data_IF_515314735338
#
_entry.id   IF_515314735338
#
_cell.length_a   1.000
_cell.length_b   1.000
_cell.length_c   1.000
_cell.angle_alpha   90.00
_cell.angle_beta   90.00
_cell.angle_gamma   90.00
#
_symmetry.space_group_name_H-M   'P 1'
#
loop_
_entity.id
_entity.type
_entity.pdbx_description
1 polymer ?
#
# COMPACT_ATOMS: atom_id res chain seq x y z
N UNK A 1 60.46 37.77 29.91
CA UNK A 1 60.48 38.50 28.53
C UNK A 1 60.91 36.85 27.66
N UNK A 2 59.78 37.05 26.46
CA UNK A 2 60.13 36.52 25.30
C UNK A 2 60.86 35.22 24.42
N UNK A 3 59.78 34.63 24.15
CA UNK A 3 59.65 34.61 22.38
C UNK A 3 58.45 33.76 22.50
N UNK A 4 57.16 34.47 21.21
CA UNK A 4 56.53 33.89 20.65
C UNK A 4 56.62 33.41 19.50
N UNK A 5 57.30 31.89 19.12
CA UNK A 5 56.96 31.58 17.36
C UNK A 5 56.21 30.69 16.87
N UNK A 6 54.99 31.17 15.92
CA UNK A 6 53.77 30.30 15.62
C UNK A 6 54.25 29.17 14.71
N UNK A 7 53.86 27.58 14.85
CA UNK A 7 54.15 27.20 13.90
C UNK A 7 52.68 27.04 13.48
N UNK A 8 52.59 27.47 12.29
CA UNK A 8 52.38 26.98 10.72
C UNK A 8 50.74 26.28 10.66
N UNK A 9 49.62 26.52 10.30
CA UNK A 9 48.45 25.95 10.36
C UNK A 9 48.34 25.14 8.62
N UNK A 10 48.83 23.99 8.39
CA UNK A 10 49.18 23.02 6.95
C UNK A 10 47.60 22.75 7.17
N UNK A 11 46.85 23.50 6.58
CA UNK A 11 45.47 23.09 6.04
C UNK A 11 45.52 22.30 4.67
N UNK A 12 45.72 21.00 4.76
CA UNK A 12 45.99 19.73 3.93
C UNK A 12 44.47 20.12 2.32
N UNK A 13 44.04 21.19 1.48
CA UNK A 13 43.47 20.95 0.28
C UNK A 13 43.58 19.64 -0.31
N UNK A 14 43.32 18.44 0.69
CA UNK A 14 43.27 17.40 -0.65
C UNK A 14 41.90 17.71 -1.65
N UNK A 15 42.55 18.29 -3.01
CA UNK A 15 41.33 18.66 -3.75
C UNK A 15 41.55 17.11 -4.82
N UNK A 16 40.45 16.05 -3.99
CA UNK A 16 40.28 15.08 -4.40
C UNK A 16 39.33 15.26 -5.73
N UNK A 17 39.47 14.84 -7.02
CA UNK A 17 38.41 15.30 -7.40
C UNK A 17 37.37 13.79 -7.35
N UNK A 18 36.02 14.31 -6.66
CA UNK A 18 34.99 13.46 -6.72
C UNK A 18 34.79 13.14 -8.30
N UNK A 19 35.30 12.08 -8.46
CA UNK A 19 34.13 10.91 -9.20
C UNK A 19 33.12 10.65 -8.77
N UNK A 20 31.83 12.02 -8.74
CA UNK A 20 30.71 11.40 -8.49
C UNK A 20 30.37 9.91 -9.76
N UNK A 21 30.44 9.09 -8.93
CA UNK A 21 29.71 7.61 -8.93
C UNK A 21 28.23 7.48 -9.52
N UNK A 22 28.23 8.15 -10.74
CA UNK A 22 26.92 8.14 -11.09
C UNK A 22 26.17 6.65 -11.13
N UNK A 23 25.85 5.78 -10.00
CA UNK A 23 25.12 4.86 -9.40
C UNK A 23 23.09 5.30 -10.01
N UNK A 24 23.01 4.92 -11.28
CA UNK A 24 21.79 5.32 -11.76
C UNK A 24 21.04 3.85 -10.74
N UNK A 25 19.88 4.20 -9.78
CA UNK A 25 19.34 3.42 -9.37
C UNK A 25 19.02 1.90 -10.88
N UNK A 26 18.72 1.12 -10.50
CA UNK A 26 18.61 0.14 -11.84
C UNK A 26 16.85 0.26 -12.23
N UNK A 27 16.51 0.15 -13.26
CA UNK A 27 14.90 0.47 -13.54
C UNK A 27 14.35 -0.72 -12.94
N UNK A 28 12.81 -0.37 -12.34
CA UNK A 28 11.88 -2.16 -11.80
C UNK A 28 11.05 -1.27 -10.27
N UNK A 29 10.34 -2.44 -10.02
CA UNK A 29 9.24 -2.48 -8.59
C UNK A 29 10.61 -2.48 -7.60
N UNK A 30 10.18 -1.57 -6.91
CA UNK A 30 10.96 -1.97 -5.16
C UNK A 30 9.88 -1.40 -4.24
N UNK A 31 10.20 -2.00 -2.87
CA UNK A 31 9.09 -2.16 -1.80
C UNK A 31 10.28 -1.06 -0.96
N UNK A 32 9.40 0.06 -0.59
CA UNK A 32 9.87 0.82 0.32
C UNK A 32 9.30 1.52 1.78
N UNK A 33 10.13 1.36 2.74
CA UNK A 33 9.85 1.92 4.18
C UNK A 33 11.17 2.03 5.02
N UNK A 34 10.45 1.80 6.49
CA UNK A 34 11.76 2.17 7.47
C UNK A 34 13.21 1.78 7.30
N UNK A 35 12.73 0.35 6.64
CA UNK A 35 14.16 -0.45 6.47
C UNK A 35 15.07 -0.12 5.50
N UNK A 36 14.26 0.91 4.94
CA UNK A 36 15.42 1.24 3.20
C UNK A 36 15.41 2.86 3.65
N UNK A 37 15.11 3.52 5.19
CA UNK A 37 14.42 4.74 4.77
C UNK A 37 13.92 5.75 3.78
N UNK A 38 12.77 5.30 3.27
CA UNK A 38 12.07 5.44 2.26
C UNK A 38 12.88 5.71 0.89
N UNK A 39 13.85 4.60 0.62
CA UNK A 39 14.92 5.08 -0.65
C UNK A 39 14.82 4.01 -1.48
N UNK A 40 14.45 3.36 -2.37
CA UNK A 40 14.54 2.33 -2.94
C UNK A 40 15.99 1.84 -3.24
N UNK A 41 16.03 0.23 -2.73
CA UNK A 41 17.64 -0.77 -2.83
C UNK A 41 17.35 -1.41 -3.12
N UNK A 42 18.56 -1.85 -4.41
CA UNK A 42 18.56 -3.57 -5.11
C UNK A 42 18.30 -4.43 -4.04
N UNK A 43 18.31 -4.80 -2.57
CA UNK A 43 18.28 -5.30 -1.61
C UNK A 43 16.39 -5.60 -1.45
N UNK A 44 15.71 -4.42 -1.50
CA UNK A 44 14.22 -5.04 -1.83
C UNK A 44 13.44 -4.40 -3.43
N UNK A 45 14.10 -5.09 -4.39
CA UNK A 45 13.60 -4.79 -5.55
C UNK A 45 13.09 -6.27 -5.78
N UNK A 46 11.59 -5.82 -6.51
CA UNK A 46 10.67 -6.99 -6.32
C UNK A 46 10.92 -7.40 -7.55
N UNK A 47 10.36 -9.39 -8.01
CA UNK A 47 10.86 -9.78 -8.99
C UNK A 47 9.42 -10.20 -9.67
N UNK A 48 9.05 -10.11 -11.17
CA UNK A 48 7.91 -10.54 -11.53
C UNK A 48 7.84 -11.91 -11.29
N UNK A 49 6.57 -12.37 -10.88
CA UNK A 49 6.34 -14.08 -10.62
C UNK A 49 4.92 -13.86 -11.11
N UNK A 50 4.01 -14.73 -11.88
CA UNK A 50 2.49 -15.29 -11.69
C UNK A 50 1.79 -13.43 -12.05
N UNK A 51 2.22 -12.94 -12.56
CA UNK A 51 1.79 -11.74 -12.97
C UNK A 51 1.80 -10.67 -12.13
N UNK A 52 2.18 -10.92 -10.80
CA UNK A 52 2.73 -9.81 -10.35
C UNK A 52 4.10 -9.80 -10.10
N UNK A 53 4.25 -8.47 -9.77
CA UNK A 53 5.96 -7.86 -9.05
C UNK A 53 5.64 -8.59 -7.63
N UNK A 54 6.36 -9.64 -7.20
CA UNK A 54 6.59 -9.91 -5.86
C UNK A 54 7.85 -9.60 -5.01
N UNK A 55 7.53 -9.86 -3.39
CA UNK A 55 8.92 -9.59 -2.92
C UNK A 55 8.65 -10.11 -1.51
N UNK A 56 9.41 -11.07 -0.85
CA UNK A 56 9.21 -11.87 0.10
C UNK A 56 9.76 -10.63 1.24
N UNK A 57 9.16 -9.87 2.32
CA UNK A 57 9.44 -8.98 3.06
C UNK A 57 9.39 -9.99 4.65
N UNK A 58 10.26 -10.16 5.36
CA UNK A 58 10.93 -10.55 6.17
C UNK A 58 9.99 -9.82 7.89
N UNK A 59 9.37 -10.11 8.39
CA UNK A 59 9.26 -9.32 9.71
C UNK A 59 10.27 -8.94 10.59
N UNK A 60 11.40 -9.50 10.43
CA UNK A 60 12.43 -8.44 10.88
C UNK A 60 12.84 -7.21 10.75
N UNK A 61 12.43 -6.87 9.62
CA UNK A 61 12.68 -5.37 8.79
C UNK A 61 11.83 -4.60 9.28
N UNK A 62 10.40 -4.83 9.93
CA UNK A 62 9.57 -4.24 10.02
C UNK A 62 9.50 -3.13 11.49
N UNK A 63 9.55 -2.28 11.10
CA UNK A 63 9.19 -1.34 12.71
C UNK A 63 7.64 -1.01 12.99
N UNK A 64 7.25 -1.56 14.16
CA UNK A 64 5.74 -1.85 14.75
C UNK A 64 5.55 -0.52 15.32
N UNK A 65 4.59 0.71 15.17
CA UNK A 65 4.26 1.62 15.65
C UNK A 65 2.84 1.09 16.12
N UNK A 66 2.51 1.31 17.20
CA UNK A 66 1.08 0.88 17.32
C UNK A 66 0.20 0.33 17.02
N UNK A 67 1.14 -1.54 17.15
CA UNK A 67 1.14 -2.57 16.54
C UNK A 67 0.76 -2.29 14.92
N UNK A 68 1.54 -1.29 14.28
CA UNK A 68 1.23 -0.87 12.97
C UNK A 68 2.29 -0.75 11.77
N UNK A 69 2.97 -1.24 11.06
CA UNK A 69 4.20 -1.06 10.23
C UNK A 69 4.04 -0.60 8.83
N UNK A 70 4.46 0.41 8.09
CA UNK A 70 3.85 0.65 7.12
C UNK A 70 5.26 0.38 5.40
N UNK A 71 4.82 0.29 4.62
CA UNK A 71 5.61 -0.08 3.59
C UNK A 71 4.60 0.93 2.26
N UNK A 72 5.33 1.30 1.39
CA UNK A 72 4.96 1.85 -0.09
C UNK A 72 5.68 1.26 -1.32
N UNK A 73 4.83 0.75 -1.89
CA UNK A 73 5.76 0.25 -3.56
C UNK A 73 6.00 1.55 -4.79
N UNK A 74 7.09 1.66 -5.06
CA UNK A 74 7.42 2.64 -5.58
C UNK A 74 8.31 1.77 -7.57
N UNK A 75 7.89 2.37 -8.66
CA UNK A 75 8.03 2.20 -9.70
C UNK A 75 9.15 3.08 -10.50
N UNK A 76 10.70 2.58 -10.24
CA UNK A 76 11.74 3.27 -10.93
C UNK A 76 12.08 3.51 -12.76
N UNK A 77 12.05 4.82 -12.87
CA UNK A 77 12.54 4.01 -14.24
C UNK A 77 13.60 5.18 -14.80
N UNK A 78 14.26 4.74 -15.45
CA UNK A 78 15.31 6.04 -15.84
C UNK A 78 16.66 6.58 -14.34
N UNK A 79 16.08 5.22 -13.42
CA UNK A 79 16.71 6.04 -11.98
C UNK A 79 16.02 6.80 -11.30
N UNK A 80 14.85 7.09 -11.98
CA UNK A 80 14.06 8.08 -11.29
C UNK A 80 12.90 7.37 -10.79
N UNK A 81 12.50 7.99 -9.27
CA UNK A 81 10.75 7.26 -9.33
C UNK A 81 9.84 8.28 -9.58
N UNK A 82 9.07 7.27 -10.56
CA UNK A 82 8.10 7.56 -11.70
C UNK A 82 6.16 7.18 -11.17
N UNK A 83 6.36 6.22 -10.03
CA UNK A 83 5.27 5.93 -9.52
C UNK A 83 5.80 5.38 -7.97
N UNK A 84 4.43 6.01 -6.84
CA UNK A 84 4.69 5.89 -6.26
C UNK A 84 3.16 5.22 -5.04
N UNK A 85 2.80 4.96 -4.42
CA UNK A 85 1.57 3.56 -3.97
C UNK A 85 1.44 5.14 -2.98
N UNK A 86 0.34 4.79 -2.11
CA UNK A 86 0.02 5.19 -0.66
C UNK A 86 0.92 4.71 0.30
N UNK A 87 0.80 4.97 1.48
CA UNK A 87 1.16 3.70 2.30
C UNK A 87 0.38 2.60 2.53
N UNK A 88 1.15 1.26 2.74
CA UNK A 88 -0.28 -0.19 2.96
C UNK A 88 0.60 -0.53 4.43
N UNK A 89 -0.58 -0.38 5.43
CA UNK A 89 -0.44 -1.29 6.80
C UNK A 89 -0.10 -2.16 6.78
N UNK A 90 0.39 -2.87 7.57
CA UNK A 90 0.86 -4.08 8.16
C UNK A 90 0.51 -4.21 9.48
N UNK A 91 -0.49 -4.79 9.58
CA UNK A 91 -0.75 -5.22 11.36
C UNK A 91 -0.09 -6.12 11.84
N UNK A 92 0.33 -6.01 13.21
CA UNK A 92 1.50 -7.11 13.29
C UNK A 92 0.76 -8.40 14.26
N UNK A 93 -0.17 -8.41 14.37
CA UNK A 93 -1.26 -9.74 15.09
C UNK A 93 -1.27 -10.66 13.58
N UNK A 94 -1.14 -10.30 12.38
CA UNK A 94 -1.49 -10.96 11.00
C UNK A 94 -0.28 -11.10 10.37
N UNK A 95 0.93 -10.39 10.86
CA UNK A 95 2.31 -10.49 10.07
C UNK A 95 2.78 -12.19 11.01
N UNK A 96 3.40 -12.77 9.89
CA UNK A 96 4.19 -14.38 10.18
C UNK A 96 5.66 -13.62 10.43
N UNK A 97 6.24 -14.77 9.66
CA UNK A 97 8.05 -14.74 9.77
C UNK A 97 8.20 -13.97 8.67
N UNK A 98 7.24 -13.83 7.93
CA UNK A 98 7.00 -12.41 6.61
C UNK A 98 5.91 -12.20 5.47
N UNK A 99 5.83 -11.15 5.26
CA UNK A 99 5.08 -10.99 4.12
C UNK A 99 5.38 -11.10 2.69
N UNK A 100 4.52 -11.37 1.75
CA UNK A 100 4.51 -11.83 0.09
C UNK A 100 4.03 -10.35 -0.14
N UNK A 101 4.99 -9.20 -0.69
CA UNK A 101 4.59 -7.75 -1.20
C UNK A 101 3.83 -8.22 -2.59
N UNK A 102 2.56 -7.76 -3.07
CA UNK A 102 2.39 -8.07 -4.68
C UNK A 102 1.75 -6.18 -5.03
N UNK A 103 2.75 -6.85 -6.73
CA UNK A 103 2.55 -5.38 -6.98
C UNK A 103 2.19 -5.37 -8.52
N UNK A 104 1.14 -4.70 -9.47
CA UNK A 104 1.15 -4.66 -10.28
C UNK A 104 1.22 -2.66 -11.38
N UNK A 105 1.98 -2.30 -11.51
CA UNK A 105 2.76 -1.27 -12.13
C UNK A 105 1.59 -0.88 -12.94
N UNK A 106 1.16 -1.72 -13.50
CA UNK A 106 -0.34 -1.03 -14.88
C UNK A 106 -1.24 -0.52 -14.10
N UNK A 107 -1.76 -1.33 -13.22
CA UNK A 107 -2.72 -0.86 -12.01
C UNK A 107 -2.52 0.65 -11.09
N UNK A 108 -1.48 0.49 -10.73
CA UNK A 108 -1.16 1.99 -10.05
C UNK A 108 -1.34 2.81 -9.83
N UNK A 109 -1.91 3.41 -9.55
CA UNK A 109 -2.28 5.19 -9.78
C UNK A 109 -1.13 5.50 -8.37
N UNK A 110 -0.83 6.69 -8.62
CA UNK A 110 0.16 7.74 -7.87
C UNK A 110 -0.37 8.11 -6.22
N UNK A 111 -0.06 7.45 -5.42
CA UNK A 111 -0.41 7.58 -3.43
C UNK A 111 -1.86 7.47 -3.13
N UNK A 112 -1.77 5.85 -4.35
CA UNK A 112 -3.21 5.21 -3.86
C UNK A 112 -2.54 3.84 -3.45
N UNK A 113 -3.26 2.95 -2.54
CA UNK A 113 -2.79 1.69 -2.76
C UNK A 113 -3.38 0.76 -3.68
N UNK A 114 -3.85 1.22 -4.88
CA UNK A 114 -4.39 0.34 -5.67
C UNK A 114 -3.12 0.07 -6.64
N UNK A 115 -3.15 -1.37 -7.02
CA UNK A 115 -2.56 -2.12 -7.68
C UNK A 115 -1.44 -2.44 -6.38
N UNK A 116 -1.50 -2.39 -5.41
CA UNK A 116 -0.04 -3.17 -4.44
C UNK A 116 -1.06 -3.68 -3.06
N UNK A 117 -0.51 -4.86 -2.59
CA UNK A 117 -1.39 -5.45 -1.88
C UNK A 117 -0.27 -6.52 -1.06
N UNK A 118 -0.79 -7.21 -0.05
CA UNK A 118 0.09 -8.07 0.43
C UNK A 118 -0.57 -9.69 1.74
N UNK A 119 0.12 -10.41 1.32
CA UNK A 119 -0.36 -11.92 2.13
C UNK A 119 -1.03 -11.47 3.40
N UNK A 120 -0.64 -10.42 4.13
CA UNK A 120 -1.89 -10.54 5.05
C UNK A 120 -3.10 -10.17 5.05
N UNK A 121 -3.34 -9.21 4.19
CA UNK A 121 -5.04 -8.46 3.34
C UNK A 121 -5.55 -9.78 3.16
N UNK A 122 -4.95 -11.04 2.58
CA UNK A 122 -5.05 -12.31 2.19
C UNK A 122 -6.23 -12.95 3.22
N UNK A 123 -6.31 -12.45 4.51
CA UNK A 123 -6.24 -12.96 5.88
C UNK A 123 -7.82 -13.17 6.37
N UNK A 124 -8.62 -13.97 6.11
CA UNK A 124 -10.36 -12.94 6.53
C UNK A 124 -9.92 -12.56 8.21
N UNK A 125 -10.87 -12.05 9.19
CA UNK A 125 -12.47 -11.72 8.35
C UNK A 125 -12.09 -10.43 7.20
N UNK A 126 -12.92 -9.72 6.24
CA UNK A 126 -13.05 -8.45 5.90
C UNK A 126 -14.36 -8.23 6.05
N UNK A 127 -15.05 -6.77 6.21
CA UNK A 127 -16.13 -6.77 6.54
C UNK A 127 -16.49 -5.42 5.67
N UNK A 128 -17.62 -5.19 4.81
CA UNK A 128 -18.21 -3.96 4.04
C UNK A 128 -18.99 -3.49 4.91
N UNK A 129 -19.89 -2.27 4.23
CA UNK A 129 -20.31 -1.71 4.86
C UNK A 129 -20.77 -0.26 3.42
N UNK A 130 -22.36 0.21 3.63
CA UNK A 130 -22.40 1.82 2.80
C UNK A 130 -23.55 1.76 3.16
N UNK A 131 -24.21 2.46 2.18
CA UNK A 131 -25.46 3.16 1.58
C UNK A 131 -26.61 2.10 1.67
N UNK A 132 -26.42 1.23 0.91
CA UNK A 132 -26.56 -0.23 0.92
C UNK A 132 -27.40 -1.16 2.17
N UNK A 133 -26.64 -0.64 3.72
CA UNK A 133 -27.18 -1.10 4.40
C UNK A 133 -26.83 -0.72 5.86
N UNK A 134 -26.98 0.73 5.82
CA UNK A 134 -27.31 1.81 6.87
C UNK A 134 -25.71 1.74 7.29
N UNK A 135 -24.59 1.43 6.71
CA UNK A 135 -23.38 1.38 7.31
C UNK A 135 -23.49 1.15 8.50
N UNK A 136 -23.68 -0.58 8.79
CA UNK A 136 -23.72 -1.82 9.79
C UNK A 136 -23.05 -2.38 8.59
N UNK A 137 -21.48 -3.08 9.37
CA UNK A 137 -20.75 -3.74 8.68
C UNK A 137 -21.36 -5.45 7.96
N UNK A 138 -20.66 -5.98 7.50
CA UNK A 138 -21.32 -6.98 7.07
C UNK A 138 -20.35 -8.19 6.79
N UNK A 139 -19.48 -9.47 7.23
CA UNK A 139 -18.56 -9.82 6.64
C UNK A 139 -18.94 -10.34 5.36
N UNK A 140 -17.33 -10.20 4.67
CA UNK A 140 -17.74 -10.67 3.00
C UNK A 140 -16.90 -11.91 3.07
N UNK A 141 -17.05 -12.78 2.09
CA UNK A 141 -17.15 -14.48 2.14
C UNK A 141 -15.54 -14.35 0.85
N UNK A 142 -14.81 -15.12 1.56
CA UNK A 142 -13.80 -15.17 0.59
C UNK A 142 -13.67 -16.06 -0.41
N UNK A 143 -13.36 -16.17 -1.84
CA UNK A 143 -13.56 -16.81 -3.12
C UNK A 143 -12.66 -16.74 -3.74
N UNK A 144 -12.07 -17.39 -4.36
CA UNK A 144 -11.20 -17.50 -5.75
C UNK A 144 -9.47 -16.42 -5.20
N UNK A 145 -9.80 -15.91 -3.93
CA UNK A 145 -8.73 -15.16 -3.52
C UNK A 145 -8.95 -13.81 -2.84
N UNK A 146 -10.73 -13.59 -3.48
CA UNK A 146 -11.01 -12.29 -3.41
C UNK A 146 -12.38 -11.98 -2.03
N UNK A 147 -12.57 -11.09 -1.61
CA UNK A 147 -13.49 -10.98 -0.69
C UNK A 147 -14.74 -10.48 -1.52
N UNK A 148 -15.83 -11.15 -1.35
CA UNK A 148 -17.43 -11.10 -2.01
C UNK A 148 -18.33 -10.43 -0.76
N UNK A 149 -18.98 -9.52 -1.14
CA UNK A 149 -20.16 -9.17 -0.24
C UNK A 149 -21.27 -8.93 -1.74
N UNK A 150 -22.62 -10.04 -1.51
CA UNK A 150 -23.51 -10.17 -2.26
C UNK A 150 -24.61 -8.96 -1.02
N UNK A 151 -24.47 -8.41 -1.57
CA UNK A 151 -25.60 -7.10 -0.69
C UNK A 151 -27.17 -7.34 -0.72
N UNK A 152 -27.44 -7.87 -1.80
CA UNK A 152 -29.10 -8.45 -1.76
C UNK A 152 -29.69 -6.90 -2.06
N UNK A 153 -28.78 -5.61 -2.12
CA UNK A 153 -29.37 -4.47 -2.69
C UNK A 153 -30.09 -3.94 -4.02
N UNK A 154 -30.66 -3.81 -3.87
CA UNK A 154 -31.61 -3.63 -5.73
C UNK A 154 -31.54 -2.36 -5.68
N UNK A 155 -30.12 -1.90 -6.88
CA UNK A 155 -29.77 -0.54 -6.98
C UNK A 155 -30.37 -0.54 -8.68
N UNK A 156 -30.73 0.69 -8.89
CA UNK A 156 -31.05 1.50 -10.10
C UNK A 156 -30.33 2.02 -11.15
N UNK A 157 -30.19 2.47 -11.88
CA UNK A 157 -29.74 2.75 -13.25
C UNK A 157 -29.68 3.93 -12.59
N UNK A 158 -28.27 4.36 -12.97
CA UNK A 158 -28.35 6.20 -12.14
C UNK A 158 -28.11 6.31 -10.87
N UNK A 159 -28.20 5.39 -9.89
CA UNK A 159 -28.33 5.94 -8.34
C UNK A 159 -26.44 5.62 -8.24
N UNK A 160 -26.57 6.45 -7.15
CA UNK A 160 -24.97 6.16 -6.34
C UNK A 160 -25.07 6.00 -5.35
N UNK A 161 -24.28 4.75 -4.93
CA UNK A 161 -23.59 4.30 -3.93
C UNK A 161 -22.53 4.85 -3.04
N UNK A 162 -21.95 5.16 -1.90
CA UNK A 162 -21.02 4.94 -1.21
C UNK A 162 -20.54 3.60 -0.21
N UNK A 163 -18.91 2.95 -0.27
CA UNK A 163 -18.86 2.19 0.55
C UNK A 163 -17.97 2.27 0.56
N UNK A 164 -17.22 1.02 1.87
CA UNK A 164 -16.04 1.07 2.10
C UNK A 164 -15.74 -0.47 3.12
N UNK A 165 -14.77 -1.09 3.07
CA UNK A 165 -14.20 -2.12 4.24
C UNK A 165 -13.51 -1.90 5.19
N UNK A 166 -13.67 -2.58 6.22
CA UNK A 166 -12.47 -3.00 7.32
C UNK A 166 -11.97 -4.29 7.87
N UNK A 167 -11.15 -4.48 8.79
CA UNK A 167 -11.37 -5.64 9.30
C UNK A 167 -11.91 -6.50 10.77
N UNK A 168 -12.72 -5.13 11.24
CA UNK A 168 -13.52 -5.38 11.99
C UNK A 168 -14.91 -4.90 11.80
N UNK A 169 -16.02 -5.42 12.76
CA UNK A 169 -17.47 -4.71 12.80
C UNK A 169 -17.43 -3.52 13.11
N UNK A 170 -16.55 -3.02 13.77
CA UNK A 170 -16.23 -1.41 14.09
C UNK A 170 -15.50 -0.28 13.19
N UNK A 171 -15.84 0.33 13.35
CA UNK A 171 -15.26 1.97 12.30
C UNK A 171 -13.94 2.49 12.78
N UNK A 172 -13.26 1.45 13.92
CA UNK A 172 -11.87 1.87 14.26
C UNK A 172 -11.24 0.80 14.95
N UNK A 173 -10.03 0.71 14.59
CA UNK A 173 -8.70 1.98 14.37
C UNK A 173 -9.61 2.57 13.02
N UNK A 174 -9.13 3.72 12.31
CA UNK A 174 -9.19 4.11 11.20
C UNK A 174 -8.33 3.39 10.34
N UNK A 175 -6.91 2.96 10.39
CA UNK A 175 -6.09 2.21 9.85
C UNK A 175 -6.64 0.89 9.10
N UNK A 176 -7.45 0.37 9.61
CA UNK A 176 -7.73 -0.86 9.14
C UNK A 176 -9.03 -0.46 8.48
N UNK A 177 -9.28 0.65 7.63
CA UNK A 177 -9.96 0.52 6.55
C UNK A 177 -9.69 0.99 5.57
N UNK A 178 -10.36 0.64 4.25
CA UNK A 178 -9.81 1.05 3.14
C UNK A 178 -11.21 1.29 2.23
N UNK A 179 -10.76 2.26 1.54
CA UNK A 179 -12.08 3.53 0.84
C UNK A 179 -11.85 3.02 -0.48
N UNK A 180 -11.06 2.01 -1.03
CA UNK A 180 -10.83 1.41 -2.45
C UNK A 180 -9.87 2.60 -2.86
N UNK A 181 -9.04 3.67 -2.01
CA UNK A 181 -7.98 4.67 -2.38
C UNK A 181 -6.76 4.34 -1.38
N UNK A 182 -7.33 4.36 -0.64
CA UNK A 182 -6.30 4.45 0.62
C UNK A 182 -6.79 3.58 1.76
N UNK A 183 -5.93 2.71 2.75
CA UNK A 183 -5.63 2.64 3.87
C UNK A 183 -5.78 3.59 5.31
N UNK A 184 -6.08 3.66 6.11
CA UNK A 184 -6.59 5.08 7.43
C UNK A 184 -7.99 5.77 6.73
N UNK A 185 -8.92 4.80 6.26
CA UNK A 185 -10.35 5.50 5.97
C UNK A 185 -11.17 5.91 6.87
N UNK A 186 -10.70 6.88 7.16
CA UNK A 186 -11.91 7.07 8.54
C UNK A 186 -12.98 7.62 8.37
N UNK A 187 -13.49 9.10 9.10
CA UNK A 187 -14.89 9.53 8.80
C UNK A 187 -14.97 10.02 7.47
N UNK A 188 -16.17 10.00 6.79
CA UNK A 188 -16.51 10.23 5.45
C UNK A 188 -15.34 9.90 4.27
N UNK A 189 -14.45 9.16 4.68
CA UNK A 189 -13.46 8.70 3.61
C UNK A 189 -13.98 7.06 3.15
N UNK A 190 -14.84 7.59 1.46
CA UNK A 190 -15.64 6.33 1.45
C UNK A 190 -15.27 5.97 -0.37
N UNK A 191 -15.85 4.74 -1.22
CA UNK A 191 -15.91 4.72 -1.99
C UNK A 191 -16.85 4.77 -3.06
N UNK A 192 -17.32 5.81 -3.95
CA UNK A 192 -17.91 5.90 -4.57
C UNK A 192 -18.28 5.00 -5.97
N UNK A 193 -19.73 4.43 -5.73
CA UNK A 193 -20.14 3.42 -7.10
C UNK A 193 -21.44 4.15 -7.83
N UNK A 194 -21.73 4.27 -9.01
CA UNK A 194 -22.69 4.79 -9.70
C UNK A 194 -22.79 3.71 -11.06
N UNK A 195 -24.31 3.22 -10.45
CA UNK A 195 -24.62 2.27 -11.21
C UNK A 195 -25.33 2.43 -12.61
N UNK A 196 -24.36 1.72 -13.61
CA UNK A 196 -25.01 2.26 -14.74
C UNK A 196 -26.01 1.19 -16.01
N UNK A 197 -26.82 -0.25 -15.18
CA UNK A 197 -28.02 -0.98 -14.67
C UNK A 197 -28.26 -1.02 -13.98
N UNK A 198 -29.80 -1.58 -13.60
CA UNK A 198 -30.79 -1.64 -12.92
C UNK A 198 -30.01 -3.45 -12.72
N UNK A 199 -30.12 -3.78 -10.92
CA UNK A 199 -29.62 -5.16 -10.69
C UNK A 199 -29.67 -5.02 -9.50
N UNK A 200 -29.19 -6.34 -9.22
CA UNK A 200 -28.47 -6.79 -7.72
C UNK A 200 -26.69 -6.02 -7.44
N UNK A 201 -26.90 -5.53 -6.13
CA UNK A 201 -25.16 -4.61 -6.10
C UNK A 201 -24.65 -5.82 -5.10
N UNK A 202 -23.15 -6.06 -6.16
CA UNK A 202 -22.38 -6.89 -5.45
C UNK A 202 -21.06 -6.05 -5.41
N UNK A 203 -20.13 -6.41 -4.01
CA UNK A 203 -18.98 -5.56 -3.77
C UNK A 203 -18.24 -6.81 -3.80
N UNK A 204 -16.28 -6.28 -4.26
CA UNK A 204 -15.11 -7.05 -4.60
C UNK A 204 -14.68 -6.79 -3.92
N UNK A 205 -13.11 -7.44 -2.98
CA UNK A 205 -11.68 -6.34 -2.60
C UNK A 205 -10.91 -7.68 -3.37
N UNK A 206 -10.01 -7.25 -3.88
CA UNK A 206 -8.76 -8.02 -4.04
C UNK A 206 -7.59 -7.73 -3.19
N UNK A 207 -7.26 -8.71 -2.18
CA UNK A 207 -6.44 -8.20 -1.63
C UNK A 207 -4.68 -7.86 -2.06
N UNK A 208 -4.30 -8.81 -3.01
CA UNK A 208 -3.41 -8.85 -3.61
C UNK A 208 -3.12 -7.21 -4.55
N UNK A 209 -4.13 -6.91 -5.04
CA UNK A 209 -4.05 -5.40 -5.63
C UNK A 209 -4.42 -4.48 -5.19
N UNK A 210 -4.44 -4.30 -3.96
CA UNK A 210 -6.37 -3.39 -2.91
C UNK A 210 -7.23 -2.83 -3.78
N UNK A 211 -8.16 -3.55 -4.22
CA UNK A 211 -9.02 -3.31 -5.68
C UNK A 211 -10.29 -3.44 -4.99
N UNK A 212 -10.43 -2.31 -4.54
CA UNK A 212 -12.08 -2.24 -4.21
C UNK A 212 -13.07 -1.91 -5.13
N UNK A 213 -13.97 -2.61 -5.54
CA UNK A 213 -14.91 -2.55 -6.76
C UNK A 213 -16.17 -2.69 -6.56
N UNK A 214 -17.61 -2.15 -6.95
CA UNK A 214 -18.52 -2.58 -7.05
C UNK A 214 -19.25 -2.62 -8.41
N UNK A 215 -20.41 -3.77 -8.28
CA UNK A 215 -20.59 -4.09 -10.12
C UNK A 215 -22.19 -4.22 -9.71
N UNK A 216 -23.23 -4.07 -11.17
CA UNK A 216 -24.44 -5.11 -11.30
C UNK A 216 -24.45 -6.00 -11.66
N UNK A 217 -25.41 -6.77 -11.16
CA UNK A 217 -25.70 -8.41 -11.21
C UNK A 217 -26.62 -8.40 -12.10
#
# INVERSE_FOLDING_TARGET
>A
MKKLIPAFLLIVFLSGCMTLLNIKLPDGVYVVGDFSNGVPSPEYKMTLQGGFYTLELPSSVLNFENDIAWYQVVVVENGEVVKTSSGIPLWKQLVGESVTVYATPNLMENNTAKGVGDSEKETPPWYCAGDFNNWAPEEMTLQDGKFILNTGYTISSGETVKYKIARSEGWKPYEEQFDGTSYNAGYGMDATFTADKDGTLVIEYDPRTSTLQARVE
#
